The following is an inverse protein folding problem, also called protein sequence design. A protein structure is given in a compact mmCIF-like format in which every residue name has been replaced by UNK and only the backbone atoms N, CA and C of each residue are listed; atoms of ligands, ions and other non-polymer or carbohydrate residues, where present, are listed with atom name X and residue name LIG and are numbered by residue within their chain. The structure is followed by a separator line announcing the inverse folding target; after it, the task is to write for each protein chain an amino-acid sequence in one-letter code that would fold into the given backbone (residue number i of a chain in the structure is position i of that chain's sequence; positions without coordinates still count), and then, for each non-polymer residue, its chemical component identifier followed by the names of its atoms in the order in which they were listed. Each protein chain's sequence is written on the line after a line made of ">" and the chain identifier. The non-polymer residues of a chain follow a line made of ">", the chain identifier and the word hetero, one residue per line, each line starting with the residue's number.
data_IF_151997959911
#
_entry.id   IF_151997959911
#
_cell.length_a   1.000
_cell.length_b   1.000
_cell.length_c   1.000
_cell.angle_alpha   90.00
_cell.angle_beta   90.00
_cell.angle_gamma   90.00
#
_symmetry.space_group_name_H-M   'P 1'
#
loop_
_entity.id
_entity.type
_entity.pdbx_description
1 polymer ?
#
# COMPACT_ATOMS: atom_id res chain seq x y z
N UNK A 1 -26.95 8.11 -7.26
CA UNK A 1 -25.94 7.24 -7.71
C UNK A 1 -24.72 7.74 -7.90
N UNK A 2 -23.64 7.45 -6.45
CA UNK A 2 -22.19 7.86 -7.14
C UNK A 2 -21.63 6.74 -7.79
N UNK A 3 -21.59 7.26 -9.38
CA UNK A 3 -20.78 6.22 -9.67
C UNK A 3 -19.24 6.67 -9.56
N UNK A 4 -18.90 6.11 -8.82
CA UNK A 4 -17.60 6.26 -7.85
C UNK A 4 -16.28 5.49 -9.02
N UNK A 5 -15.99 6.79 -9.66
CA UNK A 5 -15.18 6.26 -10.65
C UNK A 5 -13.54 5.94 -10.16
N UNK A 6 -13.02 4.63 -10.72
CA UNK A 6 -11.91 3.90 -9.87
C UNK A 6 -10.82 4.45 -9.87
N UNK A 7 -10.66 5.75 -10.59
CA UNK A 7 -9.14 6.59 -10.41
C UNK A 7 -9.31 7.42 -9.32
N UNK A 8 -10.84 7.78 -8.79
CA UNK A 8 -10.47 8.39 -7.32
C UNK A 8 -10.25 7.58 -6.04
N UNK A 9 -10.31 6.47 -6.24
CA UNK A 9 -10.24 5.88 -4.87
C UNK A 9 -8.58 4.95 -4.74
N UNK A 10 -7.95 5.13 -6.45
CA UNK A 10 -6.60 4.78 -6.66
C UNK A 10 -5.75 6.04 -5.71
N UNK A 11 -6.14 7.21 -5.86
CA UNK A 11 -5.39 8.75 -5.83
C UNK A 11 -5.50 8.17 -3.73
N UNK A 12 -6.74 8.33 -3.31
CA UNK A 12 -6.82 8.18 -2.14
C UNK A 12 -6.20 6.96 -1.62
N UNK A 13 -6.09 6.24 -2.39
CA UNK A 13 -5.18 4.89 -1.57
C UNK A 13 -3.34 4.86 -1.85
N UNK A 14 -3.65 5.37 -2.76
CA UNK A 14 -1.66 6.25 -2.64
C UNK A 14 -1.42 6.64 -1.71
N UNK A 15 -2.37 8.01 -0.96
CA UNK A 15 -1.70 8.98 -0.09
C UNK A 15 -1.79 7.39 1.32
N UNK A 16 -2.70 6.81 1.41
CA UNK A 16 -2.31 6.39 2.53
C UNK A 16 -1.51 5.29 2.22
N UNK A 17 -1.01 4.80 1.71
CA UNK A 17 0.41 3.92 1.34
C UNK A 17 1.33 4.65 1.70
N UNK A 18 1.80 6.01 1.73
CA UNK A 18 2.71 6.70 2.10
C UNK A 18 1.98 7.50 3.79
N UNK A 19 1.43 7.52 4.19
CA UNK A 19 1.12 7.89 5.46
C UNK A 19 1.55 7.14 6.06
N UNK A 20 3.05 7.67 7.15
CA UNK A 20 3.11 7.19 7.73
C UNK A 20 2.99 7.29 9.61
N UNK A 21 1.80 7.69 9.53
CA UNK A 21 0.86 7.58 10.70
C UNK A 21 0.03 6.39 10.63
N UNK A 22 -0.09 5.49 9.76
CA UNK A 22 -0.86 4.21 9.34
C UNK A 22 -0.35 3.35 9.78
N UNK A 23 -0.68 2.42 10.31
CA UNK A 23 -0.22 0.98 10.82
C UNK A 23 0.41 0.03 9.29
N UNK A 24 0.88 -0.64 9.84
CA UNK A 24 1.98 -1.20 8.51
C UNK A 24 0.41 -2.39 7.70
N UNK A 25 -0.38 -2.71 8.71
CA UNK A 25 -1.39 -3.62 7.95
C UNK A 25 -1.83 -2.67 7.31
N UNK A 26 -2.68 -1.33 7.58
CA UNK A 26 -3.61 -0.63 6.71
C UNK A 26 -2.57 -0.39 5.65
N UNK A 27 -1.47 -0.11 5.54
CA UNK A 27 -0.74 0.60 4.31
C UNK A 27 -0.72 -0.36 3.51
N UNK A 28 -0.41 -1.75 3.99
CA UNK A 28 -0.50 -2.99 3.08
C UNK A 28 -1.74 -3.24 2.51
N UNK A 29 -2.67 -2.97 2.61
CA UNK A 29 -3.86 -3.15 2.06
C UNK A 29 -4.22 -2.41 1.05
N UNK A 30 -3.98 -0.78 1.31
CA UNK A 30 -4.05 0.37 0.34
C UNK A 30 -3.30 0.42 -0.53
N UNK A 31 -1.65 -0.49 -0.38
CA UNK A 31 -1.17 -1.02 -1.33
C UNK A 31 -1.94 -1.86 -2.81
N UNK A 32 -2.20 -3.38 -2.05
CA UNK A 32 -3.16 -3.86 -2.71
C UNK A 32 -4.01 -3.50 -3.45
N UNK A 33 -4.86 -1.92 -3.48
CA UNK A 33 -5.54 -1.47 -3.84
C UNK A 33 -4.70 -0.59 -5.08
N UNK A 34 -4.63 -0.20 -4.65
CA UNK A 34 -3.14 0.46 -5.53
C UNK A 34 -2.75 -0.22 -6.72
N UNK A 35 -2.00 -1.43 -6.36
CA UNK A 35 -1.69 -2.39 -7.44
C UNK A 35 -3.13 -3.19 -8.19
N UNK A 36 -3.78 -3.13 -7.99
CA UNK A 36 -5.24 -3.99 -8.38
C UNK A 36 -5.93 -2.92 -9.67
N UNK A 37 -5.76 -1.28 -9.20
CA UNK A 37 -6.61 -0.76 -9.72
C UNK A 37 -5.77 0.36 -10.86
N UNK A 38 -4.76 0.85 -10.29
CA UNK A 38 -4.11 1.57 -11.09
C UNK A 38 -3.81 0.88 -12.51
N UNK A 39 -3.37 2.51 -13.54
CA UNK A 39 -2.95 1.65 -14.69
C UNK A 39 -1.51 1.38 -14.65
N UNK A 40 -0.72 0.52 -15.35
CA UNK A 40 0.58 0.22 -15.44
C UNK A 40 1.54 0.66 -15.06
N UNK A 41 0.99 2.16 -16.25
CA UNK A 41 2.38 3.26 -16.33
C UNK A 41 2.22 4.37 -14.93
N UNK A 42 1.36 4.50 -14.38
CA UNK A 42 0.80 5.11 -13.08
C UNK A 42 1.74 4.53 -11.58
N UNK A 43 1.36 2.95 -11.91
CA UNK A 43 1.89 1.75 -10.94
C UNK A 43 3.55 2.05 -11.14
N UNK A 44 3.94 1.58 -12.61
CA UNK A 44 5.88 1.99 -12.66
C UNK A 44 5.93 3.03 -11.78
N UNK A 45 5.61 4.41 -12.43
CA UNK A 45 6.15 5.24 -11.99
C UNK A 45 5.76 6.01 -9.93
N UNK A 46 4.88 5.18 -9.79
CA UNK A 46 4.83 4.71 -8.17
C UNK A 46 5.63 4.09 -7.43
N UNK A 47 6.15 2.98 -8.39
CA UNK A 47 7.02 1.99 -7.75
C UNK A 47 8.65 2.67 -7.94
N UNK A 48 8.66 3.18 -9.02
CA UNK A 48 9.95 3.82 -8.98
C UNK A 48 10.38 4.81 -8.48
N UNK A 49 9.15 5.89 -7.79
CA UNK A 49 9.56 6.92 -6.94
C UNK A 49 9.38 6.74 -5.43
N UNK A 50 9.03 5.93 -5.22
CA UNK A 50 8.60 5.29 -3.37
C UNK A 50 8.95 3.81 -3.23
N UNK A 51 9.85 3.21 -4.02
CA UNK A 51 10.48 1.68 -3.74
C UNK A 51 10.73 1.32 -2.47
N UNK A 52 11.53 2.21 -1.91
CA UNK A 52 12.07 2.25 -0.54
C UNK A 52 10.72 2.26 0.67
N UNK A 53 9.85 2.94 0.26
CA UNK A 53 8.83 3.00 1.31
C UNK A 53 8.03 1.48 1.16
N UNK A 54 7.81 1.48 -0.12
CA UNK A 54 6.97 0.67 -0.32
C UNK A 54 7.64 -0.81 0.03
N UNK A 55 9.07 -0.87 0.07
CA UNK A 55 9.85 -2.02 0.62
C UNK A 55 9.38 -2.08 2.11
N UNK A 56 9.57 -1.08 2.87
CA UNK A 56 9.32 -1.11 4.22
C UNK A 56 8.23 -1.12 4.80
N UNK A 57 6.69 -0.65 4.10
CA UNK A 57 5.68 -1.70 4.24
C UNK A 57 5.55 -2.97 4.12
N UNK A 58 6.56 -3.98 3.25
CA UNK A 58 6.11 -5.09 3.20
C UNK A 58 7.22 -5.98 4.74
N UNK A 59 8.32 -5.08 4.94
CA UNK A 59 9.33 -5.45 5.99
C UNK A 59 8.66 -5.46 6.84
N UNK A 60 7.85 -4.52 7.49
CA UNK A 60 6.86 -4.39 8.78
C UNK A 60 6.05 -5.30 8.90
N UNK A 61 5.49 -5.50 7.96
CA UNK A 61 4.32 -6.43 7.71
C UNK A 61 5.17 -7.79 8.17
N UNK A 62 6.01 -8.30 7.38
CA UNK A 62 7.15 -9.26 7.89
C UNK A 62 7.73 -9.62 8.92
N UNK A 63 7.97 -8.56 10.02
CA UNK A 63 8.34 -8.97 10.79
C UNK A 63 7.63 -8.46 12.15
N UNK A 64 6.26 -8.37 11.72
CA UNK A 64 5.21 -8.38 12.58
C UNK A 64 4.93 -9.83 12.56
N UNK A 65 4.18 -10.57 11.49
CA UNK A 65 4.05 -11.90 11.15
C UNK A 65 5.05 -12.69 12.06
N UNK A 66 6.55 -12.47 11.91
CA UNK A 66 7.37 -13.47 12.30
C UNK A 66 7.28 -13.50 14.11
N UNK A 67 7.10 -12.20 14.51
CA UNK A 67 7.17 -12.19 15.93
C UNK A 67 5.49 -12.74 16.55
N UNK A 68 4.73 -12.68 15.87
CA UNK A 68 4.00 -13.44 16.00
C UNK A 68 3.35 -14.78 16.05
N UNK A 69 4.56 -15.36 15.15
CA UNK A 69 4.52 -16.70 15.33
C UNK A 69 5.48 -17.14 16.16
N UNK A 70 6.59 -16.34 16.65
CA UNK A 70 7.45 -16.63 17.56
C UNK A 70 6.93 -17.21 18.94
N UNK A 71 5.91 -16.18 19.06
CA UNK A 71 5.32 -15.85 20.30
C UNK A 71 4.25 -17.21 20.78
N UNK A 72 3.86 -17.87 19.50
CA UNK A 72 2.85 -19.23 19.46
C UNK A 72 3.63 -20.17 19.87
#
# INVERSE_FOLDING_TARGET
>A
MFSKKPHGDVKKSTQKVLDTKKDALTRLKHLRIVIENAESIDLKQFFDQHFSHIYYVFFENFVTIEASLKQK
#
